data_IF_959442925090
#
_entry.id   IF_959442925090
#
_cell.length_a   1.000
_cell.length_b   1.000
_cell.length_c   1.000
_cell.angle_alpha   90.00
_cell.angle_beta   90.00
_cell.angle_gamma   90.00
#
_symmetry.space_group_name_H-M   'P 1'
#
loop_
_entity.id
_entity.type
_entity.pdbx_description
1 polymer ?
#
# COMPACT_ATOMS: atom_id res chain seq x y z
N UNK A 1 31.28 -24.88 -1.66
CA UNK A 1 30.91 -24.01 -2.73
C UNK A 1 29.81 -24.05 -3.77
N UNK A 2 28.53 -23.55 -3.66
CA UNK A 2 27.38 -24.24 -5.13
C UNK A 2 27.15 -23.08 -5.41
N UNK A 3 27.72 -22.19 -6.79
CA UNK A 3 27.47 -21.34 -7.21
C UNK A 3 25.61 -21.47 -7.98
N UNK A 4 25.11 -20.52 -7.18
CA UNK A 4 23.80 -19.91 -7.57
C UNK A 4 23.75 -19.83 -9.19
N UNK A 5 23.40 -20.53 -10.09
CA UNK A 5 22.68 -20.46 -11.46
C UNK A 5 22.00 -19.24 -11.03
N UNK A 6 22.40 -18.01 -11.85
CA UNK A 6 21.31 -17.14 -12.62
C UNK A 6 20.25 -17.08 -12.82
N UNK A 7 18.80 -16.79 -11.74
CA UNK A 7 17.84 -16.09 -11.68
C UNK A 7 17.50 -15.52 -13.36
N UNK A 8 17.27 -15.89 -14.04
CA UNK A 8 16.50 -14.84 -15.35
C UNK A 8 16.22 -13.87 -15.06
N UNK A 9 17.05 -12.44 -15.16
CA UNK A 9 16.32 -10.63 -14.39
C UNK A 9 14.79 -10.79 -14.81
N UNK A 10 13.79 -11.03 -13.70
CA UNK A 10 12.44 -10.77 -13.93
C UNK A 10 12.74 -9.14 -14.09
N UNK A 11 11.18 -9.62 -15.01
CA UNK A 11 10.64 -8.00 -15.14
C UNK A 11 10.78 -7.03 -14.07
N UNK A 12 11.57 -5.94 -14.66
CA UNK A 12 11.68 -4.95 -13.52
C UNK A 12 10.61 -3.26 -14.03
N UNK A 13 10.23 -3.20 -13.50
CA UNK A 13 9.75 -1.73 -13.35
C UNK A 13 9.76 -0.63 -12.01
N UNK A 14 9.85 0.28 -12.72
CA UNK A 14 9.66 1.25 -11.39
C UNK A 14 8.50 2.42 -11.53
N UNK A 15 7.72 2.64 -10.26
CA UNK A 15 6.78 3.75 -10.24
C UNK A 15 7.07 5.12 -9.02
N UNK A 16 6.46 5.86 -9.68
CA UNK A 16 7.17 7.35 -9.00
C UNK A 16 5.49 8.44 -8.66
N UNK A 17 4.98 8.87 -7.92
CA UNK A 17 4.04 9.63 -7.54
C UNK A 17 4.23 10.49 -8.65
N UNK A 18 3.03 10.40 -9.44
CA UNK A 18 2.47 11.21 -10.23
C UNK A 18 2.77 12.76 -10.20
N UNK A 19 2.48 13.18 -9.16
CA UNK A 19 2.03 14.67 -8.95
C UNK A 19 0.75 15.01 -8.35
N UNK A 20 -0.34 14.84 -9.06
CA UNK A 20 -1.28 14.75 -8.76
C UNK A 20 -2.62 13.19 -9.04
N UNK A 21 -3.53 13.78 -8.57
CA UNK A 21 -4.53 12.65 -8.33
C UNK A 21 -6.08 13.02 -9.00
N UNK A 22 -6.63 12.50 -8.50
CA UNK A 22 -8.18 12.58 -9.58
C UNK A 22 -8.96 12.94 -7.64
N UNK A 23 -9.87 13.77 -7.54
CA UNK A 23 -10.70 13.74 -6.15
C UNK A 23 -12.21 13.41 -6.14
N UNK A 24 -12.70 13.40 -7.20
CA UNK A 24 -13.60 13.01 -7.68
C UNK A 24 -14.59 12.47 -8.82
N UNK A 25 -15.69 11.35 -8.60
CA UNK A 25 -15.80 10.49 -9.59
C UNK A 25 -14.89 9.82 -10.08
N UNK A 26 -15.58 8.91 -11.57
CA UNK A 26 -15.08 8.41 -12.32
C UNK A 26 -15.22 8.63 -13.56
N UNK A 27 -14.85 8.39 -15.26
CA UNK A 27 -14.83 8.93 -16.34
C UNK A 27 -15.98 7.98 -16.72
N UNK A 28 -17.35 8.50 -16.91
CA UNK A 28 -18.41 7.27 -17.45
C UNK A 28 -18.24 6.96 -18.77
N UNK A 29 -17.51 5.94 -19.22
CA UNK A 29 -16.96 5.90 -20.54
C UNK A 29 -18.23 5.43 -20.96
N UNK A 30 -19.43 5.04 -20.53
CA UNK A 30 -20.89 3.90 -21.27
C UNK A 30 -21.45 4.98 -21.60
N UNK A 31 -21.68 6.58 -20.67
CA UNK A 31 -22.17 7.49 -20.99
C UNK A 31 -21.48 8.54 -21.84
N UNK A 32 -20.29 8.40 -22.02
CA UNK A 32 -19.38 9.09 -22.71
C UNK A 32 -18.27 8.56 -23.11
N UNK A 33 -18.61 8.40 -24.19
CA UNK A 33 -17.12 7.04 -24.56
C UNK A 33 -16.10 8.19 -25.24
N UNK A 34 -16.41 9.66 -25.84
CA UNK A 34 -15.40 10.17 -26.50
C UNK A 34 -14.59 10.90 -25.31
N UNK A 35 -14.62 10.66 -24.09
CA UNK A 35 -13.52 11.40 -23.46
C UNK A 35 -12.28 10.60 -23.69
N UNK A 36 -11.40 11.75 -23.61
CA UNK A 36 -10.24 11.46 -23.94
C UNK A 36 -8.86 12.70 -23.00
N UNK A 37 -10.04 12.73 -22.14
CA UNK A 37 -8.20 13.71 -20.82
C UNK A 37 -8.66 12.62 -19.95
N UNK A 38 -7.80 12.20 -19.33
CA UNK A 38 -7.49 11.75 -17.52
C UNK A 38 -7.27 12.40 -16.45
N UNK A 39 -8.60 12.72 -16.12
CA UNK A 39 -8.68 14.34 -15.00
C UNK A 39 -7.60 13.81 -13.96
N UNK A 40 -6.59 14.69 -13.98
CA UNK A 40 -5.99 14.45 -12.27
C UNK A 40 -5.97 15.73 -11.92
N UNK A 41 -7.09 16.35 -11.27
CA UNK A 41 -7.63 17.82 -10.73
C UNK A 41 -6.52 18.32 -9.46
N UNK A 42 -5.92 17.69 -8.89
CA UNK A 42 -5.09 17.86 -7.23
C UNK A 42 -4.29 17.35 -7.48
N UNK A 43 -3.37 18.30 -6.88
CA UNK A 43 -1.72 17.93 -6.35
C UNK A 43 -1.64 16.70 -5.32
N UNK A 44 -0.89 15.76 -5.37
CA UNK A 44 -0.46 15.32 -4.52
C UNK A 44 0.71 14.52 -4.44
N UNK A 45 1.48 13.54 -3.28
CA UNK A 45 2.57 13.26 -3.43
C UNK A 45 2.07 12.20 -2.06
N UNK A 46 3.46 10.86 -2.13
CA UNK A 46 3.29 10.20 -1.03
C UNK A 46 3.80 10.56 -0.16
N UNK A 47 3.44 10.46 1.57
CA UNK A 47 3.37 11.13 2.42
C UNK A 47 4.25 10.63 3.74
N UNK A 48 4.97 10.26 4.50
CA UNK A 48 4.99 9.74 5.55
C UNK A 48 4.73 10.12 6.75
N UNK A 49 3.85 9.20 7.72
CA UNK A 49 3.02 9.08 8.49
C UNK A 49 3.70 9.06 9.82
N UNK A 50 4.69 8.66 9.71
CA UNK A 50 5.33 7.81 11.54
C UNK A 50 6.54 8.81 11.55
N UNK A 51 6.75 9.55 10.87
CA UNK A 51 8.30 10.55 11.03
C UNK A 51 8.98 11.07 9.65
N UNK A 52 9.93 11.84 9.74
CA UNK A 52 10.60 12.45 8.56
C UNK A 52 12.13 11.79 8.31
N UNK A 53 12.55 10.69 8.74
CA UNK A 53 13.61 10.46 8.08
C UNK A 53 13.45 9.43 6.65
N UNK A 54 14.64 9.66 5.56
CA UNK A 54 14.13 9.47 4.58
C UNK A 54 14.13 7.34 5.04
N UNK A 55 13.95 6.69 3.98
CA UNK A 55 13.19 5.16 3.90
C UNK A 55 13.34 4.73 2.86
N UNK A 56 14.38 3.47 2.81
CA UNK A 56 14.73 2.71 1.96
C UNK A 56 13.85 1.11 2.52
N UNK A 57 13.59 0.70 1.82
CA UNK A 57 12.88 -0.81 2.80
C UNK A 57 12.70 -1.73 1.43
N UNK A 58 13.18 -2.91 1.80
CA UNK A 58 12.59 -4.06 0.67
C UNK A 58 11.68 -5.28 1.40
N UNK A 59 11.09 -6.01 0.78
CA UNK A 59 10.47 -7.09 0.83
C UNK A 59 9.33 -7.53 0.20
N UNK A 60 8.86 -8.66 -0.06
CA UNK A 60 7.91 -8.93 -0.77
C UNK A 60 6.24 -8.14 -0.46
N UNK A 61 6.01 -7.83 -2.01
CA UNK A 61 4.51 -7.25 -1.67
C UNK A 61 3.32 -8.29 -1.34
N UNK A 62 2.62 -7.83 -0.42
CA UNK A 62 1.46 -8.31 0.31
C UNK A 62 0.58 -7.12 0.31
N UNK A 63 -0.73 -7.63 0.00
CA UNK A 63 -2.17 -6.32 0.71
C UNK A 63 -2.93 -6.22 -0.58
N UNK A 64 -3.48 -5.34 -0.23
CA UNK A 64 -5.02 -5.39 -0.82
C UNK A 64 -6.26 -3.99 0.02
N UNK A 65 -7.43 -3.78 -0.70
CA UNK A 65 -8.20 -3.40 0.19
C UNK A 65 -8.61 -4.13 1.89
N UNK A 66 -8.39 -2.97 2.66
CA UNK A 66 -9.15 -3.37 4.23
C UNK A 66 -10.19 -3.74 3.96
N UNK A 67 -11.40 -3.53 3.66
CA UNK A 67 -12.49 -3.58 3.62
C UNK A 67 -12.76 -5.23 3.33
N UNK A 68 -12.18 -6.13 2.56
CA UNK A 68 -12.07 -7.08 1.82
C UNK A 68 -10.97 -7.60 3.03
N UNK A 69 -9.94 -7.54 2.88
CA UNK A 69 -9.11 -7.98 3.85
C UNK A 69 -9.36 -8.61 4.98
N UNK A 70 -10.22 -7.82 6.24
CA UNK A 70 -10.07 -7.70 7.20
C UNK A 70 -11.07 -9.33 7.81
N UNK A 71 -11.95 -9.46 7.00
CA UNK A 71 -12.49 -10.89 6.68
C UNK A 71 -11.60 -11.87 7.25
N UNK A 72 -10.34 -12.21 6.05
CA UNK A 72 -9.77 -13.06 6.14
C UNK A 72 -8.38 -13.24 6.83
N UNK A 73 -8.17 -12.08 7.34
CA UNK A 73 -7.08 -11.55 7.71
C UNK A 73 -6.65 -13.02 9.18
N UNK A 74 -5.79 -13.74 9.30
CA UNK A 74 -5.72 -14.89 10.13
C UNK A 74 -5.91 -16.54 10.10
N UNK A 75 -6.85 -16.44 9.11
CA UNK A 75 -7.33 -17.31 8.36
C UNK A 75 -6.37 -18.28 7.25
N UNK A 76 -7.05 -19.77 7.03
CA UNK A 76 -5.88 -20.08 6.00
C UNK A 76 -5.92 -19.58 4.81
N UNK A 77 -7.25 -18.73 4.45
CA UNK A 77 -7.14 -18.31 2.83
C UNK A 77 -5.92 -16.80 3.30
N UNK A 78 -5.57 -16.18 4.38
CA UNK A 78 -4.54 -14.90 4.79
C UNK A 78 -3.82 -15.20 5.83
N UNK A 79 -2.88 -16.06 5.74
CA UNK A 79 -2.15 -16.31 7.18
C UNK A 79 -0.82 -15.54 6.35
N UNK A 80 -0.57 -14.19 6.67
CA UNK A 80 0.50 -13.68 6.48
C UNK A 80 1.68 -14.10 7.11
N UNK A 81 1.54 -14.33 8.45
CA UNK A 81 2.38 -14.40 9.05
C UNK A 81 3.41 -15.76 8.91
N UNK A 82 2.59 -16.76 8.37
CA UNK A 82 3.42 -18.08 7.77
C UNK A 82 3.59 -17.83 6.45
N UNK A 83 3.43 -16.82 5.42
CA UNK A 83 3.99 -16.63 4.02
C UNK A 83 4.84 -16.18 4.09
N UNK A 84 5.32 -15.30 5.02
CA UNK A 84 6.35 -14.47 5.36
C UNK A 84 7.31 -15.32 5.71
N UNK A 85 6.97 -16.37 6.88
CA UNK A 85 8.27 -17.27 7.24
C UNK A 85 8.67 -17.78 6.54
N UNK A 86 8.02 -18.78 5.25
CA UNK A 86 8.11 -19.55 4.34
C UNK A 86 8.70 -19.05 2.96
N UNK A 87 8.05 -17.84 2.39
CA UNK A 87 7.93 -17.86 0.75
C UNK A 87 8.87 -16.02 0.83
N UNK A 88 9.13 -15.37 2.02
CA UNK A 88 9.57 -14.14 2.19
C UNK A 88 10.28 -13.69 3.33
N UNK A 89 11.68 -14.56 3.98
CA UNK A 89 12.54 -14.29 4.70
C UNK A 89 13.10 -13.07 5.21
N UNK A 90 13.07 -12.21 4.05
CA UNK A 90 13.40 -10.67 3.75
C UNK A 90 13.07 -9.79 4.47
N UNK A 91 12.01 -10.25 4.72
CA UNK A 91 10.70 -9.55 5.25
C UNK A 91 9.20 -9.05 4.21
N UNK A 92 8.73 -7.79 4.69
CA UNK A 92 7.38 -8.50 3.79
C UNK A 92 7.41 -5.86 3.07
N UNK A 93 6.86 -5.88 2.10
CA UNK A 93 6.30 -4.64 1.87
C UNK A 93 4.45 -4.62 2.00
N UNK A 94 3.96 -4.44 2.84
CA UNK A 94 2.55 -4.49 3.48
C UNK A 94 1.94 -3.60 2.84
N UNK A 95 0.70 -3.48 1.44
CA UNK A 95 -0.20 -2.68 1.26
C UNK A 95 -1.04 -2.61 1.72
N UNK A 96 -2.36 -1.27 2.25
CA UNK A 96 -3.02 -1.47 2.76
C UNK A 96 -3.82 -0.51 1.72
N UNK A 97 -5.32 -0.20 1.56
CA UNK A 97 -6.31 1.04 0.94
C UNK A 97 -7.37 0.67 0.79
N UNK A 98 -8.08 1.53 1.72
CA UNK A 98 -9.82 1.84 1.77
C UNK A 98 -10.32 2.73 0.65
N UNK A 99 -11.55 2.01 0.66
CA UNK A 99 -12.64 2.07 -0.37
C UNK A 99 -13.45 3.39 0.28
N UNK A 100 -14.14 3.59 0.91
CA UNK A 100 -15.36 3.67 1.52
C UNK A 100 -15.86 3.70 2.75
N UNK A 101 -15.18 2.70 3.94
CA UNK A 101 -15.27 2.55 5.25
C UNK A 101 -15.06 3.88 6.03
N UNK A 102 -15.77 4.63 7.12
CA UNK A 102 -15.58 5.85 7.48
C UNK A 102 -14.07 5.56 8.90
N UNK A 103 -13.32 6.70 8.90
CA UNK A 103 -12.25 6.48 9.99
C UNK A 103 -12.24 5.55 11.10
N UNK A 104 -13.40 5.16 11.86
CA UNK A 104 -13.53 4.68 12.83
C UNK A 104 -13.51 2.77 12.66
N UNK A 105 -13.79 2.82 11.11
CA UNK A 105 -14.29 1.41 10.83
C UNK A 105 -12.88 1.25 10.36
N UNK A 106 -12.27 1.98 9.76
CA UNK A 106 -10.91 1.55 9.47
C UNK A 106 -9.61 1.64 10.12
N UNK A 107 -9.98 2.15 11.50
CA UNK A 107 -8.94 1.72 12.47
C UNK A 107 -9.29 0.62 13.22
N UNK A 108 -10.43 0.04 13.61
CA UNK A 108 -10.75 -1.30 13.97
C UNK A 108 -10.49 -2.22 13.34
N UNK A 109 -10.93 -2.13 11.72
CA UNK A 109 -10.51 -3.10 11.03
C UNK A 109 -8.90 -3.39 10.50
N UNK A 110 -8.12 -2.45 10.97
CA UNK A 110 -6.55 -2.65 10.80
C UNK A 110 -6.29 -2.80 12.38
N UNK A 111 -6.68 -2.29 13.53
CA UNK A 111 -6.34 -3.01 14.61
C UNK A 111 -6.60 -4.67 14.61
N UNK A 112 -7.72 -4.84 13.87
CA UNK A 112 -8.02 -6.46 14.00
C UNK A 112 -7.10 -7.25 12.95
N UNK A 113 -6.55 -6.68 11.74
CA UNK A 113 -5.74 -6.83 11.31
C UNK A 113 -4.26 -7.43 11.95
N UNK A 114 -3.81 -6.61 12.48
CA UNK A 114 -2.73 -6.45 13.50
C UNK A 114 -2.67 -7.62 14.61
N UNK A 115 -3.75 -7.59 14.84
CA UNK A 115 -3.94 -8.65 15.86
C UNK A 115 -3.87 -10.23 15.26
N UNK A 116 -4.57 -10.25 14.03
CA UNK A 116 -4.64 -11.29 13.46
C UNK A 116 -3.22 -11.51 12.69
N UNK A 117 -1.96 -10.83 12.82
CA UNK A 117 -0.58 -11.34 12.26
C UNK A 117 -0.44 -10.70 11.09
N UNK A 118 -1.22 -10.25 10.27
CA UNK A 118 -1.47 -9.37 8.59
C UNK A 118 -0.38 -8.88 8.69
N UNK A 119 0.38 -7.76 9.70
CA UNK A 119 1.32 -6.64 9.64
C UNK A 119 2.58 -7.10 10.14
N UNK A 120 2.66 -9.10 10.66
CA UNK A 120 4.02 -9.76 11.06
C UNK A 120 4.92 -9.55 9.83
N UNK A 121 5.95 -9.26 9.86
CA UNK A 121 7.57 -9.09 9.44
C UNK A 121 7.64 -8.35 8.33
N UNK A 122 6.63 -7.34 7.89
CA UNK A 122 6.95 -5.87 7.70
C UNK A 122 8.19 -5.46 8.19
N UNK A 123 8.97 -4.66 7.16
CA UNK A 123 9.79 -3.68 6.82
C UNK A 123 9.16 -2.65 6.96
N UNK A 124 8.16 -2.57 5.82
CA UNK A 124 7.52 -1.26 5.50
C UNK A 124 5.83 -1.11 5.29
N UNK A 125 4.74 -0.51 5.57
CA UNK A 125 3.99 -0.41 5.08
C UNK A 125 3.23 0.95 3.87
N UNK A 126 2.91 0.35 3.43
CA UNK A 126 2.10 1.56 2.07
C UNK A 126 0.85 1.43 2.34
N UNK A 127 0.41 2.86 2.62
CA UNK A 127 -1.30 3.15 2.44
C UNK A 127 -1.64 4.13 1.33
N UNK A 128 -2.98 3.50 0.72
CA UNK A 128 -3.42 4.21 -0.60
C UNK A 128 -3.88 5.07 -0.43
N UNK A 129 -3.92 6.16 -0.93
CA UNK A 129 -4.81 7.44 -1.19
C UNK A 129 -6.03 6.72 -0.58
N UNK A 130 -7.07 7.57 -0.39
CA UNK A 130 -8.61 7.69 -0.18
C UNK A 130 -9.63 8.25 -0.31
N UNK A 131 -10.79 8.69 -0.63
CA UNK A 131 -11.53 9.45 -0.50
C UNK A 131 -12.64 9.20 0.74
N UNK A 132 -11.87 7.84 1.36
CA UNK A 132 -13.34 7.17 2.52
C UNK A 132 -13.20 8.44 3.37
N UNK A 133 -14.24 8.79 3.89
CA UNK A 133 -14.68 9.53 5.26
C UNK A 133 -13.91 9.25 6.45
N UNK A 134 -13.51 10.42 6.76
CA UNK A 134 -12.82 11.17 8.17
C UNK A 134 -14.35 10.70 9.10
N UNK A 135 -13.93 10.58 10.20
CA UNK A 135 -14.96 10.86 11.55
C UNK A 135 -14.56 12.41 12.48
N UNK A 136 -15.52 12.59 12.63
CA UNK A 136 -15.61 13.94 13.62
C UNK A 136 -14.01 14.03 14.61
N UNK A 137 -13.54 13.38 15.23
CA UNK A 137 -12.36 13.18 15.76
C UNK A 137 -11.09 12.24 15.33
N UNK A 138 -11.08 11.98 13.83
CA UNK A 138 -10.55 10.85 13.39
C UNK A 138 -10.31 10.81 12.21
N UNK A 139 -9.38 11.67 11.44
CA UNK A 139 -9.05 10.83 10.07
C UNK A 139 -8.37 9.88 9.77
N UNK A 140 -8.17 9.38 8.78
CA UNK A 140 -8.27 8.42 7.89
C UNK A 140 -6.50 8.01 8.85
N UNK A 141 -5.85 9.01 7.89
CA UNK A 141 -4.05 9.19 8.59
C UNK A 141 -4.10 8.78 10.27
N UNK A 142 -4.72 9.49 10.70
CA UNK A 142 -4.71 8.97 12.50
C UNK A 142 -5.06 7.76 12.53
N UNK A 143 -6.30 7.45 11.77
CA UNK A 143 -6.71 6.05 12.36
C UNK A 143 -5.73 4.67 11.69
N UNK A 144 -4.56 4.88 10.66
CA UNK A 144 -4.02 4.10 10.79
C UNK A 144 -2.47 4.58 11.19
N UNK A 145 -2.38 5.55 12.01
CA UNK A 145 -1.18 5.27 12.56
C UNK A 145 -1.64 5.05 13.98
N UNK A 146 -2.70 5.15 14.51
CA UNK A 146 -2.97 4.88 16.12
C UNK A 146 -3.42 3.59 15.91
N UNK A 147 -3.60 2.83 14.74
CA UNK A 147 -3.58 1.40 14.64
C UNK A 147 -2.12 0.44 14.40
N UNK A 148 -1.15 1.51 13.60
CA UNK A 148 -0.18 0.38 13.12
C UNK A 148 1.00 1.24 13.98
N UNK A 149 0.91 2.60 14.52
CA UNK A 149 2.85 3.27 14.55
C UNK A 149 2.94 2.73 15.76
N UNK A 150 2.77 1.78 16.72
CA UNK A 150 3.19 0.81 17.32
C UNK A 150 4.06 0.07 16.85
N UNK A 151 3.82 -0.65 15.70
CA UNK A 151 5.05 -1.34 14.61
C UNK A 151 6.29 -0.88 14.86
N UNK A 152 6.48 0.22 14.54
CA UNK A 152 7.61 0.92 14.42
C UNK A 152 8.48 0.59 12.90
N UNK A 153 7.87 0.69 12.09
CA UNK A 153 8.48 0.21 10.73
C UNK A 153 7.63 1.38 10.04
N UNK A 154 8.54 1.99 9.09
CA UNK A 154 8.14 2.75 7.94
C UNK A 154 6.36 2.82 7.47
N UNK A 155 6.15 3.96 7.64
CA UNK A 155 4.34 4.56 6.91
C UNK A 155 4.46 5.24 5.78
N UNK A 156 4.00 4.86 4.91
CA UNK A 156 3.84 5.78 3.39
C UNK A 156 2.28 5.87 3.78
N UNK A 157 2.19 6.88 3.01
CA UNK A 157 1.00 7.33 2.77
C UNK A 157 0.60 7.32 1.30
N UNK A 158 -0.48 8.12 1.12
CA UNK A 158 -1.10 8.46 -0.06
C UNK A 158 -0.23 7.60 -1.52
N UNK A 159 -0.08 6.36 -1.51
CA UNK A 159 0.34 6.01 -2.42
C UNK A 159 -1.08 5.83 -3.45
N UNK A 160 -0.84 6.09 -4.93
CA UNK A 160 -1.70 5.64 -5.77
C UNK A 160 -2.41 4.62 -5.92
N UNK A 161 -1.92 3.59 -5.42
CA UNK A 161 -3.34 2.42 -5.41
C UNK A 161 -4.31 2.31 -4.85
N UNK A 162 -5.47 1.49 -5.25
CA UNK A 162 -6.82 1.27 -4.54
C UNK A 162 -7.85 2.17 -5.25
N UNK A 163 -8.71 2.88 -4.46
CA UNK A 163 -10.01 3.71 -5.07
C UNK A 163 -9.93 4.47 -5.41
N UNK A 164 -8.65 5.84 -5.59
CA UNK A 164 -8.24 7.21 -5.62
C UNK A 164 -7.02 6.77 -7.17
N UNK A 165 -8.06 7.39 -8.44
CA UNK A 165 -6.54 7.52 -9.15
C UNK A 165 -5.06 8.66 -9.11
N UNK A 166 -4.48 7.90 -10.37
CA UNK A 166 -4.37 6.95 -11.19
C UNK A 166 -4.41 5.30 -10.96
N UNK A 167 -4.35 5.34 -10.12
CA UNK A 167 -4.21 3.16 -9.62
C UNK A 167 -3.21 2.66 -10.44
N UNK A 168 -2.04 2.88 -9.21
CA UNK A 168 -0.77 2.24 -10.06
C UNK A 168 -1.18 0.73 -9.68
N UNK A 169 -0.10 0.22 -10.42
CA UNK A 169 -0.46 -1.80 -10.11
C UNK A 169 0.42 -1.87 -9.18
N UNK A 170 0.36 -2.57 -7.94
CA UNK A 170 1.30 -3.11 -7.43
C UNK A 170 1.08 -4.72 -7.42
N UNK A 171 2.11 -5.70 -7.47
CA UNK A 171 2.12 -7.34 -7.98
C UNK A 171 2.11 -8.03 -6.24
N UNK A 172 1.58 -8.65 -6.11
CA UNK A 172 1.04 -9.26 -4.97
C UNK A 172 2.26 -10.50 -5.18
N UNK A 173 3.29 -10.93 -4.40
CA UNK A 173 4.59 -11.46 -4.18
C UNK A 173 5.83 -10.92 -4.87
N UNK A 174 5.76 -9.77 -6.24
CA UNK A 174 6.61 -9.44 -6.17
C UNK A 174 7.34 -9.10 -5.21
N UNK A 175 9.07 -9.25 -5.64
CA UNK A 175 9.88 -8.20 -4.89
C UNK A 175 10.29 -6.49 -4.83
N UNK A 176 9.35 -6.00 -4.00
CA UNK A 176 9.40 -4.65 -3.84
C UNK A 176 11.00 -4.08 -3.14
N UNK A 177 11.37 -2.77 -3.27
CA UNK A 177 11.75 -1.70 -3.00
C UNK A 177 11.28 -0.24 -2.94
N UNK A 178 10.87 0.12 -2.05
CA UNK A 178 10.77 1.18 -1.48
C UNK A 178 11.68 2.43 -1.18
N UNK A 179 11.69 3.70 -1.61
CA UNK A 179 12.50 5.24 -1.66
C UNK A 179 11.54 6.02 -0.84
N UNK A 180 12.00 6.31 0.05
CA UNK A 180 11.30 7.82 0.02
C UNK A 180 11.83 8.82 1.13
N UNK A 181 12.20 10.21 0.37
CA UNK A 181 13.02 11.03 0.80
C UNK A 181 12.40 12.76 0.34
N UNK A 182 13.32 13.26 0.90
CA UNK A 182 12.56 14.90 0.49
C UNK A 182 12.99 14.51 -1.14
N UNK A 183 13.30 13.99 -1.46
CA UNK A 183 13.59 14.97 -3.22
C UNK A 183 13.38 13.83 -4.15
N UNK A 184 12.91 12.52 -3.45
CA UNK A 184 12.59 10.84 -4.52
C UNK A 184 12.03 10.30 -3.60
N UNK A 185 10.36 9.94 -4.42
CA UNK A 185 9.49 8.64 -3.98
C UNK A 185 9.30 7.59 -5.26
N UNK A 186 9.66 6.56 -4.81
CA UNK A 186 9.48 5.40 -6.00
C UNK A 186 9.47 4.15 -5.02
N UNK A 187 8.80 3.07 -5.81
CA UNK A 187 8.41 2.11 -5.84
C UNK A 187 9.03 0.94 -6.89
N UNK A 188 9.86 0.02 -6.44
CA UNK A 188 10.52 -0.39 -8.25
C UNK A 188 9.63 -2.05 -7.67
N UNK A 189 9.38 -3.08 -8.46
CA UNK A 189 8.86 -4.32 -8.30
C UNK A 189 9.67 -4.94 -9.14
N UNK A 190 9.78 -6.41 -8.50
CA UNK A 190 10.80 -7.11 -9.69
C UNK A 190 9.96 -8.81 -9.67
N UNK A 191 9.12 -8.90 -10.78
CA UNK A 191 8.79 -9.90 -10.81
C UNK A 191 9.53 -11.29 -10.98
N UNK A 192 9.62 -12.41 -10.15
CA UNK A 192 10.22 -13.30 -10.33
C UNK A 192 9.85 -15.02 -10.15
#
# INVERSE_FOLDING_TARGET
MARHRGRALGHRFTQTPPGRHRTTGFDDFAAFPDVREYTLDSPGTWTRLDGSADVEAEGRLIGGCIETLCNLAGSSYLDVSSFARNQSPDGLLVYVEADGDDAFTICRNLHGMRLAGFFDRANAILVGRTSAPNNRSLSQHEAVLDALGCLNVPIIADIECGHVPPYMPIVNGAHGRIVHSRSRSELTQILD
#
